data_IF_994920905247
#
_entry.id   IF_994920905247
#
_cell.length_a   1.000
_cell.length_b   1.000
_cell.length_c   1.000
_cell.angle_alpha   90.00
_cell.angle_beta   90.00
_cell.angle_gamma   90.00
#
_symmetry.space_group_name_H-M   'P 1'
#
loop_
_entity.id
_entity.type
_entity.pdbx_description
1 polymer ?
#
# COMPACT_ATOMS: atom_id res chain seq x y z
N UNK A 1 1.02 18.23 -10.94
CA UNK A 1 -0.14 17.64 -12.25
C UNK A 1 -0.59 16.27 -11.36
N UNK A 2 -0.31 14.97 -10.27
CA UNK A 2 -0.44 14.68 -9.74
C UNK A 2 -1.52 14.68 -8.77
N UNK A 3 -1.06 15.67 -7.70
CA UNK A 3 -2.02 15.88 -6.66
C UNK A 3 -3.55 16.66 -7.24
N UNK A 4 -3.36 17.40 -7.81
CA UNK A 4 -4.76 17.73 -8.71
C UNK A 4 -5.77 16.54 -9.11
N UNK A 5 -4.99 15.25 -9.65
CA UNK A 5 -5.76 14.54 -10.36
C UNK A 5 -6.65 13.70 -8.62
N UNK A 6 -5.86 13.40 -7.95
CA UNK A 6 -6.27 12.65 -6.39
C UNK A 6 -7.84 13.84 -5.82
N UNK A 7 -6.85 15.12 -5.67
CA UNK A 7 -8.54 16.52 -5.27
C UNK A 7 -9.73 15.87 -6.15
N UNK A 8 -9.09 15.83 -7.40
CA UNK A 8 -10.46 15.84 -8.55
C UNK A 8 -11.18 14.95 -8.32
N UNK A 9 -10.93 13.41 -7.70
CA UNK A 9 -11.39 11.99 -7.71
C UNK A 9 -11.79 12.49 -5.93
N UNK A 10 -11.59 13.05 -5.31
CA UNK A 10 -11.74 13.06 -3.77
C UNK A 10 -10.83 11.89 -2.98
N UNK A 11 -9.65 11.66 -3.51
CA UNK A 11 -8.76 10.73 -2.72
C UNK A 11 -7.37 11.52 -1.98
N UNK A 12 -7.63 10.94 -1.17
CA UNK A 12 -6.63 11.44 0.14
C UNK A 12 -5.30 10.36 -0.07
N UNK A 13 -4.20 10.87 -0.77
CA UNK A 13 -3.26 10.27 -0.72
C UNK A 13 -2.42 10.64 0.10
N UNK A 14 -1.53 10.15 0.58
CA UNK A 14 -0.59 10.22 2.23
C UNK A 14 0.88 8.97 1.52
N UNK A 15 1.77 9.70 1.34
CA UNK A 15 2.75 8.86 1.44
C UNK A 15 3.95 9.05 2.57
N UNK A 16 4.30 7.64 3.14
CA UNK A 16 4.89 7.86 4.10
C UNK A 16 6.46 7.03 3.36
N UNK A 17 7.39 7.45 4.71
CA UNK A 17 9.04 6.84 4.41
C UNK A 17 8.97 5.98 5.83
N UNK A 18 8.65 5.14 5.87
CA UNK A 18 9.10 4.74 7.11
C UNK A 18 9.40 2.99 7.15
N UNK A 19 9.83 2.25 8.20
CA UNK A 19 9.70 0.63 8.00
C UNK A 19 10.00 0.16 9.12
N UNK A 20 9.33 0.25 10.49
CA UNK A 20 9.19 -0.37 11.09
C UNK A 20 7.34 -0.32 10.97
N UNK A 21 7.39 -1.73 11.96
CA UNK A 21 5.72 -1.88 12.18
C UNK A 21 5.01 -0.69 13.17
N UNK A 22 6.00 -0.12 14.49
CA UNK A 22 5.28 1.16 15.03
C UNK A 22 5.45 2.30 14.30
N UNK A 23 5.90 2.67 13.47
CA UNK A 23 6.27 4.05 12.53
C UNK A 23 5.10 3.92 11.55
N UNK A 24 4.75 2.79 10.86
CA UNK A 24 3.72 2.16 9.92
C UNK A 24 2.01 2.83 10.55
N UNK A 25 1.94 1.59 11.74
CA UNK A 25 0.57 1.78 11.87
C UNK A 25 0.05 2.85 12.39
N UNK A 26 0.38 4.24 13.02
CA UNK A 26 -0.10 5.28 13.28
C UNK A 26 -0.64 6.18 12.18
N UNK A 27 -0.03 5.66 10.59
CA UNK A 27 -0.35 6.13 9.22
C UNK A 27 -1.62 5.48 8.58
N UNK A 28 -1.31 4.09 8.80
CA UNK A 28 -2.28 3.21 7.54
C UNK A 28 -3.31 2.47 8.05
N UNK A 29 -3.71 2.77 9.49
CA UNK A 29 -4.48 2.03 10.23
C UNK A 29 -6.12 2.27 9.40
N UNK A 30 -6.47 3.12 9.12
CA UNK A 30 -7.61 3.75 8.64
C UNK A 30 -7.76 4.08 7.04
N UNK A 31 -6.97 3.67 6.63
CA UNK A 31 -6.47 3.58 4.83
C UNK A 31 -7.76 2.41 4.13
N UNK A 32 -8.03 2.51 3.35
CA UNK A 32 -9.03 2.20 2.55
C UNK A 32 -8.53 1.20 1.69
N UNK A 33 -6.92 1.73 0.95
CA UNK A 33 -6.07 1.16 0.21
C UNK A 33 -4.86 1.13 0.89
N UNK A 34 -3.93 0.26 0.39
CA UNK A 34 -2.19 0.45 0.84
C UNK A 34 -1.21 -0.28 -0.48
N UNK A 35 -0.74 0.89 -1.29
CA UNK A 35 0.58 0.71 -1.51
C UNK A 35 2.16 0.22 -1.28
N UNK A 36 2.66 -0.37 -1.23
CA UNK A 36 3.96 -1.14 -0.76
C UNK A 36 4.71 -1.57 -1.90
N UNK A 37 6.16 -0.87 -1.56
CA UNK A 37 7.03 -0.84 -2.42
C UNK A 37 8.01 -2.56 -2.00
N UNK A 38 8.99 -1.71 -0.82
CA UNK A 38 9.84 -2.13 -0.49
C UNK A 38 9.90 -3.05 1.56
N UNK A 39 8.63 -2.15 2.18
CA UNK A 39 8.29 -2.41 3.50
C UNK A 39 8.07 -3.49 3.41
N UNK A 40 8.14 -4.28 4.63
CA UNK A 40 7.93 -5.22 5.23
C UNK A 40 6.13 -5.39 5.64
N UNK A 41 4.83 -5.74 5.68
CA UNK A 41 3.86 -5.91 6.16
C UNK A 41 3.86 -6.99 7.23
N UNK A 42 4.40 -7.20 8.20
CA UNK A 42 4.12 -8.31 9.34
C UNK A 42 2.89 -8.39 9.88
N UNK A 43 1.95 -9.52 10.76
CA UNK A 43 0.61 -9.85 11.13
C UNK A 43 0.33 -8.59 11.58
N UNK A 44 1.06 -7.93 12.78
CA UNK A 44 0.63 -6.56 13.78
C UNK A 44 0.69 -5.66 12.64
N UNK A 45 1.73 -5.27 11.56
CA UNK A 45 0.27 -4.05 10.97
C UNK A 45 -0.65 -4.50 9.95
N UNK A 46 -1.09 -5.37 9.43
CA UNK A 46 -1.81 -6.26 8.94
C UNK A 46 -3.09 -6.29 9.43
N UNK A 47 -3.13 -6.69 11.07
CA UNK A 47 -4.28 -5.89 12.38
C UNK A 47 -4.38 -5.07 12.43
N UNK A 48 -3.79 -3.79 12.23
CA UNK A 48 -4.02 -2.84 12.64
C UNK A 48 -5.13 -2.30 12.08
N UNK A 49 -4.77 -2.47 10.23
CA UNK A 49 -5.97 -2.13 8.94
C UNK A 49 -7.23 -2.52 9.39
N UNK A 50 -8.05 -1.17 10.13
CA UNK A 50 -9.28 -1.32 10.01
C UNK A 50 -10.51 -1.15 8.98
N UNK A 51 -9.82 -0.41 8.07
CA UNK A 51 -10.69 -0.35 7.14
C UNK A 51 -10.01 -0.94 5.73
N UNK A 52 -8.58 -1.32 5.46
CA UNK A 52 -8.35 -1.81 4.16
C UNK A 52 -8.84 -2.92 3.51
N UNK A 53 -8.78 -2.70 2.12
CA UNK A 53 -9.40 -3.51 1.44
C UNK A 53 -8.24 -4.40 0.62
N UNK A 54 -7.66 -3.27 0.11
CA UNK A 54 -6.63 -3.82 -0.75
C UNK A 54 -4.86 -3.53 -0.01
N UNK A 55 -4.21 -4.70 -0.48
CA UNK A 55 -2.38 -4.24 -0.57
C UNK A 55 -2.20 -4.86 -1.83
N UNK A 56 -1.74 -3.75 -2.41
CA UNK A 56 -1.00 -3.36 -3.83
C UNK A 56 0.51 -3.18 -3.31
N UNK A 57 1.62 -4.35 -3.86
CA UNK A 57 2.55 -4.70 -3.98
C UNK A 57 3.41 -4.22 -5.21
N UNK A 58 4.27 -3.41 -5.03
CA UNK A 58 4.64 -2.26 -6.39
C UNK A 58 6.13 -2.76 -6.53
N UNK A 59 7.01 -3.67 -7.69
CA UNK A 59 8.52 -3.81 -7.92
C UNK A 59 8.87 -5.77 -7.44
N UNK A 60 10.00 -5.94 -8.00
CA UNK A 60 10.37 -7.04 -7.91
C UNK A 60 11.17 -7.65 -6.43
N UNK A 61 10.82 -8.76 -6.16
CA UNK A 61 12.09 -9.12 -4.47
C UNK A 61 10.78 -10.56 -4.34
N UNK A 62 11.09 -11.34 -3.37
CA UNK A 62 10.22 -11.92 -2.38
C UNK A 62 9.76 -11.52 -1.32
N UNK A 63 8.49 -11.98 -1.44
CA UNK A 63 7.13 -11.33 -0.50
C UNK A 63 7.48 -11.07 0.92
N UNK A 64 7.44 -10.08 1.49
CA UNK A 64 6.76 -9.76 2.83
C UNK A 64 5.82 -9.13 3.49
N UNK A 65 5.12 -9.33 2.90
CA UNK A 65 3.57 -9.12 3.71
C UNK A 65 2.89 -10.65 4.29
N UNK A 66 2.51 -10.86 5.45
CA UNK A 66 1.59 -11.87 5.69
C UNK A 66 0.40 -11.84 5.06
N UNK A 67 0.20 -12.86 3.94
CA UNK A 67 -1.01 -12.58 2.71
C UNK A 67 -2.13 -13.64 3.99
N UNK A 68 -1.73 -14.54 4.67
CA UNK A 68 -2.84 -15.43 5.61
C UNK A 68 -3.42 -14.38 6.50
N UNK A 69 -3.10 -13.59 6.99
CA UNK A 69 -3.70 -12.75 8.17
C UNK A 69 -4.34 -11.85 7.13
N UNK A 70 -3.83 -10.75 6.03
CA UNK A 70 -4.59 -10.35 5.29
C UNK A 70 -5.90 -10.70 4.26
N UNK A 71 -5.50 -12.32 4.31
CA UNK A 71 -6.93 -12.75 3.55
C UNK A 71 -7.88 -13.24 4.57
N UNK A 72 -7.45 -13.23 6.10
CA UNK A 72 -8.55 -13.79 7.27
C UNK A 72 -9.32 -12.22 7.61
N UNK A 73 -8.81 -10.85 7.32
CA UNK A 73 -9.17 -9.73 7.38
C UNK A 73 -10.60 -9.65 6.16
N UNK A 74 -10.21 -10.44 4.73
CA UNK A 74 -10.85 -10.34 3.89
C UNK A 74 -10.27 -9.29 2.75
N UNK A 75 -8.78 -8.55 3.56
CA UNK A 75 -7.92 -7.96 2.25
C UNK A 75 -7.47 -8.51 1.13
N UNK A 76 -7.97 -8.08 0.19
CA UNK A 76 -7.54 -8.69 -1.09
C UNK A 76 -5.61 -8.20 -1.57
N UNK A 77 -5.03 -9.22 -1.51
CA UNK A 77 -3.44 -9.07 -1.86
C UNK A 77 -3.13 -8.70 -3.50
N UNK A 78 -2.35 -8.38 -3.98
CA UNK A 78 -1.71 -8.27 -5.36
C UNK A 78 -0.71 -7.92 -5.47
N UNK A 79 0.20 -8.67 -6.55
CA UNK A 79 1.66 -8.24 -6.87
C UNK A 79 1.43 -7.94 -7.71
N UNK A 80 2.12 -6.31 -8.55
CA UNK A 80 2.47 -5.83 -9.48
C UNK A 80 3.68 -5.40 -9.65
N UNK A 81 4.31 -6.40 -10.74
CA UNK A 81 5.49 -6.78 -10.52
C UNK A 81 6.42 -5.93 -11.48
N UNK A 82 5.12 -5.28 -12.55
CA UNK A 82 5.65 -3.79 -13.09
C UNK A 82 5.09 -2.78 -13.02
N UNK A 83 5.03 -2.05 -11.87
CA UNK A 83 4.42 -0.90 -12.06
C UNK A 83 5.02 0.06 -12.48
N UNK A 84 5.82 -0.32 -13.06
CA UNK A 84 6.08 1.32 -13.99
C UNK A 84 4.98 1.90 -14.22
N UNK A 85 4.24 2.87 -13.58
CA UNK A 85 3.55 4.32 -14.19
C UNK A 85 4.54 4.62 -15.66
N UNK A 86 4.29 4.13 -16.76
CA UNK A 86 4.16 4.39 -17.96
C UNK A 86 3.81 6.19 -18.07
N UNK A 87 4.42 7.22 -17.54
CA UNK A 87 4.50 8.89 -17.57
C UNK A 87 5.59 8.92 -17.71
N UNK A 88 6.54 8.60 -18.26
CA UNK A 88 7.35 9.15 -18.93
C UNK A 88 7.86 9.06 -20.36
N UNK A 89 7.00 9.50 -21.29
CA UNK A 89 6.81 9.25 -22.95
C UNK A 89 6.80 10.82 -23.02
N UNK A 90 7.36 11.72 -23.72
CA UNK A 90 7.44 12.95 -23.54
C UNK A 90 7.47 13.89 -22.73
N UNK A 91 9.00 14.51 -22.14
CA UNK A 91 9.52 15.27 -22.63
C UNK A 91 11.06 15.42 -22.66
#
# INVERSE_FOLDING_TARGET
>A
HEVELYQKYGLNVIQIEVNTAEEIIPHVADCDALFVVSTALPTEVIESLSRCRVISRLGTGTDKIDVATATRKGIVVTNVPYFCIEEQADH
#
